data_IF_706885390639
#
_entry.id   IF_706885390639
#
_cell.length_a   1.000
_cell.length_b   1.000
_cell.length_c   1.000
_cell.angle_alpha   90.00
_cell.angle_beta   90.00
_cell.angle_gamma   90.00
#
_symmetry.space_group_name_H-M   'P 1'
#
loop_
_entity.id
_entity.type
_entity.pdbx_description
1 polymer ?
#
# COMPACT_ATOMS: atom_id res chain seq x y z
N UNK A 1 -5.83 25.38 8.94
CA UNK A 1 -5.53 24.03 8.90
C UNK A 1 -6.15 23.42 7.57
N UNK A 2 -5.30 22.65 6.50
CA UNK A 2 -6.18 22.33 5.54
C UNK A 2 -6.43 20.43 6.26
N UNK A 3 -7.21 19.99 4.74
CA UNK A 3 -7.46 18.69 5.39
C UNK A 3 -6.13 17.87 5.08
N UNK A 4 -5.06 18.33 4.18
CA UNK A 4 -4.09 17.91 3.98
C UNK A 4 -2.82 17.82 5.48
N UNK A 5 -3.13 18.97 6.03
CA UNK A 5 -2.55 19.20 7.35
C UNK A 5 -2.85 18.62 8.55
N UNK A 6 -4.59 18.29 8.72
CA UNK A 6 -5.08 17.47 9.67
C UNK A 6 -4.47 16.07 9.70
N UNK A 7 -4.57 15.37 8.30
CA UNK A 7 -4.12 14.27 8.00
C UNK A 7 -2.63 13.92 8.57
N UNK A 8 -1.57 14.76 8.48
CA UNK A 8 -0.59 14.53 8.57
C UNK A 8 0.04 14.86 10.13
N UNK A 9 -1.21 15.72 10.75
CA UNK A 9 -0.95 15.68 12.48
C UNK A 9 -1.77 14.40 13.16
N UNK A 10 -2.69 13.99 12.47
CA UNK A 10 -3.31 12.31 12.72
C UNK A 10 -2.21 11.51 12.41
N UNK A 11 -1.36 11.51 11.68
CA UNK A 11 -0.18 10.46 11.11
C UNK A 11 0.95 10.73 12.56
N UNK A 12 0.96 11.50 12.53
CA UNK A 12 1.96 11.82 13.65
C UNK A 12 1.99 11.68 14.93
N UNK A 13 0.49 11.80 15.25
CA UNK A 13 -0.17 11.31 16.46
C UNK A 13 -0.75 9.97 16.84
N UNK A 14 -0.79 8.97 15.21
CA UNK A 14 -0.10 7.77 15.55
C UNK A 14 1.27 7.09 16.41
N UNK A 15 1.96 7.68 15.50
CA UNK A 15 3.29 7.33 15.22
C UNK A 15 4.09 7.16 16.99
N UNK A 16 3.13 8.07 17.26
CA UNK A 16 3.41 8.03 18.96
C UNK A 16 2.89 7.04 19.87
N UNK A 17 1.58 6.35 19.62
CA UNK A 17 1.19 5.47 20.44
C UNK A 17 1.64 4.08 20.15
N UNK A 18 1.63 3.23 21.15
CA UNK A 18 2.57 1.92 21.47
C UNK A 18 1.01 0.83 20.47
N UNK A 19 1.54 0.43 19.51
CA UNK A 19 0.53 -0.61 18.69
C UNK A 19 0.51 -1.89 19.44
N UNK A 20 -1.09 -2.26 19.96
CA UNK A 20 -0.71 -3.22 20.84
C UNK A 20 -0.49 -4.56 19.70
N UNK A 21 -0.07 -5.71 20.66
CA UNK A 21 0.46 -6.96 20.23
C UNK A 21 -0.47 -7.53 19.33
N UNK A 22 -2.07 -7.55 19.05
CA UNK A 22 -3.06 -8.40 19.28
C UNK A 22 -3.39 -7.55 17.45
N UNK A 23 -2.81 -5.92 17.32
CA UNK A 23 -2.39 -5.34 16.03
C UNK A 23 -1.97 -5.51 15.27
N UNK A 24 -0.54 -5.98 15.29
CA UNK A 24 0.56 -6.73 15.00
C UNK A 24 0.54 -7.86 14.14
N UNK A 25 -0.37 -9.09 15.21
CA UNK A 25 -0.96 -10.55 15.00
C UNK A 25 -1.80 -10.65 13.57
N UNK A 26 -2.71 -9.58 13.59
CA UNK A 26 -3.30 -9.33 12.39
C UNK A 26 -2.95 -8.88 11.69
N UNK A 27 -2.42 -7.80 11.31
CA UNK A 27 -1.61 -7.15 10.61
C UNK A 27 -0.79 -8.26 9.88
N UNK A 28 0.08 -9.14 10.94
CA UNK A 28 1.21 -10.26 9.76
C UNK A 28 0.20 -11.32 9.12
N UNK A 29 -1.33 -11.73 9.65
CA UNK A 29 -2.68 -12.61 8.31
C UNK A 29 -3.08 -11.68 7.60
N UNK A 30 -3.29 -10.51 7.49
CA UNK A 30 -3.88 -10.02 6.51
C UNK A 30 -2.20 -9.99 5.07
N UNK A 31 -1.10 -9.43 5.72
CA UNK A 31 0.08 -9.71 5.17
C UNK A 31 0.45 -10.79 4.15
N UNK A 32 0.29 -12.02 5.04
CA UNK A 32 0.61 -12.84 4.43
C UNK A 32 -0.57 -13.63 3.20
N UNK A 33 -1.99 -13.68 4.05
CA UNK A 33 -2.98 -13.23 2.86
C UNK A 33 -2.38 -12.43 1.64
N UNK A 34 -2.19 -11.63 1.84
CA UNK A 34 -2.02 -10.55 0.43
C UNK A 34 -0.77 -11.04 -0.31
N UNK A 35 0.01 -11.32 0.20
CA UNK A 35 1.64 -12.51 -0.21
C UNK A 35 0.73 -13.52 -1.01
N UNK A 36 -0.47 -14.21 -0.40
CA UNK A 36 -0.70 -15.98 -1.10
C UNK A 36 -1.40 -14.89 -2.31
N UNK A 37 -2.07 -14.05 -2.52
CA UNK A 37 -3.11 -13.73 -3.54
C UNK A 37 -1.79 -12.76 -4.73
N UNK A 38 -1.00 -12.28 -4.17
CA UNK A 38 0.03 -12.12 -5.24
C UNK A 38 0.81 -13.24 -5.81
N UNK A 39 1.14 -13.99 -4.90
CA UNK A 39 1.91 -15.57 -5.68
C UNK A 39 0.49 -16.26 -6.49
N UNK A 40 -0.30 -16.03 -6.65
CA UNK A 40 -1.54 -17.06 -7.26
C UNK A 40 -2.23 -16.31 -8.33
N UNK A 41 -1.73 -14.82 -7.96
CA UNK A 41 -1.87 -13.50 -9.47
C UNK A 41 -1.12 -13.93 -10.43
N UNK A 42 0.24 -14.03 -9.78
CA UNK A 42 1.63 -13.93 -10.35
C UNK A 42 1.49 -14.85 -12.11
N UNK A 43 1.10 -15.64 -12.36
CA UNK A 43 0.81 -16.52 -13.62
C UNK A 43 -0.21 -16.16 -14.66
N UNK A 44 -0.76 -15.12 -14.02
CA UNK A 44 -1.39 -14.49 -14.90
C UNK A 44 -1.50 -13.94 -15.87
N UNK A 45 -2.05 -13.84 -17.20
CA UNK A 45 -1.18 -13.35 -18.56
C UNK A 45 -0.95 -11.98 -18.66
N UNK A 46 -2.00 -10.83 -18.36
CA UNK A 46 -2.08 -9.85 -17.70
C UNK A 46 -0.88 -9.08 -16.76
N UNK A 47 -0.05 -9.82 -15.92
CA UNK A 47 0.16 -9.92 -14.72
C UNK A 47 1.82 -9.89 -15.38
N UNK A 48 1.90 -11.27 -16.44
CA UNK A 48 3.21 -11.40 -17.31
C UNK A 48 3.13 -9.86 -18.25
N UNK A 49 2.38 -9.78 -18.82
CA UNK A 49 2.23 -8.05 -20.16
C UNK A 49 2.98 -6.94 -19.33
N UNK A 50 2.57 -7.23 -18.09
CA UNK A 50 2.74 -5.73 -16.89
C UNK A 50 4.48 -5.83 -17.02
N UNK A 51 4.49 -6.91 -16.53
CA UNK A 51 6.06 -7.20 -16.14
C UNK A 51 6.90 -6.61 -17.30
N UNK A 52 6.68 -7.99 -18.59
CA UNK A 52 7.20 -7.54 -19.49
C UNK A 52 7.61 -6.05 -19.89
N UNK A 53 6.48 -5.26 -20.23
CA UNK A 53 6.48 -3.68 -20.39
C UNK A 53 7.52 -2.75 -19.27
N UNK A 54 6.98 -3.47 -17.57
CA UNK A 54 7.83 -2.16 -16.99
C UNK A 54 9.56 -2.80 -16.94
N UNK A 55 10.05 -4.09 -17.48
CA UNK A 55 11.09 -4.59 -17.45
C UNK A 55 12.08 -4.44 -18.85
N UNK A 56 11.06 -3.52 -19.63
CA UNK A 56 11.30 -2.86 -20.97
C UNK A 56 11.80 -1.59 -20.62
N UNK A 57 10.95 -0.72 -20.21
CA UNK A 57 10.79 0.74 -20.44
C UNK A 57 11.58 1.04 -18.21
N UNK A 58 12.10 -0.01 -17.67
CA UNK A 58 12.36 0.99 -16.31
C UNK A 58 14.02 0.69 -16.14
N UNK A 59 14.77 1.63 -15.61
CA UNK A 59 15.97 1.87 -14.73
C UNK A 59 16.31 1.75 -13.58
N UNK A 60 15.63 1.06 -13.02
CA UNK A 60 16.04 0.82 -11.54
C UNK A 60 15.30 -0.86 -11.30
N UNK A 61 16.32 -1.47 -10.32
CA UNK A 61 16.37 -2.81 -9.98
C UNK A 61 16.21 -3.10 -8.62
N UNK A 62 15.39 -1.86 -7.35
CA UNK A 62 15.64 -1.54 -6.53
C UNK A 62 14.96 -3.24 -5.48
N UNK A 63 13.56 -3.33 -6.00
CA UNK A 63 12.58 -4.06 -5.93
C UNK A 63 12.08 -5.23 -6.15
N UNK A 64 11.62 -5.89 -5.39
CA UNK A 64 11.27 -7.66 -6.20
C UNK A 64 9.64 -7.39 -6.90
N UNK A 65 10.17 -8.13 -7.96
CA UNK A 65 8.22 -9.03 -8.12
C UNK A 65 8.41 -10.35 -8.18
N UNK A 66 7.32 -10.51 -6.87
CA UNK A 66 6.90 -11.88 -6.79
C UNK A 66 6.81 -12.77 -7.43
N UNK A 67 6.57 -13.69 -7.56
CA UNK A 67 6.55 -15.24 -8.13
C UNK A 67 7.55 -14.67 -9.51
N UNK A 68 8.21 -14.14 -9.89
CA UNK A 68 9.40 -13.74 -10.77
C UNK A 68 10.41 -13.78 -10.55
N UNK A 69 11.28 -15.21 -10.51
CA UNK A 69 12.85 -14.72 -9.86
C UNK A 69 13.79 -13.66 -10.72
N UNK A 70 14.83 -13.35 -10.29
CA UNK A 70 15.49 -12.68 -10.60
C UNK A 70 14.77 -11.30 -11.66
N UNK A 71 13.49 -10.78 -11.21
CA UNK A 71 13.20 -9.55 -11.84
C UNK A 71 13.47 -8.75 -10.93
N UNK A 72 13.78 -7.58 -10.87
CA UNK A 72 13.94 -6.07 -10.17
C UNK A 72 13.31 -5.27 -10.81
N UNK A 73 12.30 -4.32 -10.27
CA UNK A 73 12.18 -2.53 -10.79
C UNK A 73 12.24 -1.87 -9.84
N UNK A 74 12.11 -0.29 -9.95
CA UNK A 74 11.79 0.05 -9.36
C UNK A 74 10.43 0.07 -8.55
N UNK A 75 10.44 0.87 -7.24
CA UNK A 75 9.59 0.74 -6.16
C UNK A 75 8.21 0.87 -6.63
N UNK A 76 8.35 1.74 -7.56
CA UNK A 76 6.51 2.14 -7.93
C UNK A 76 5.68 0.80 -9.07
N UNK A 77 6.89 0.81 -9.91
CA UNK A 77 6.27 -0.05 -10.82
C UNK A 77 6.89 -2.06 -10.07
N UNK A 78 6.97 -2.46 -9.18
CA UNK A 78 7.13 -2.99 -7.92
C UNK A 78 5.85 -3.47 -7.67
N UNK A 79 5.81 -2.39 -7.15
CA UNK A 79 4.31 -1.79 -6.38
C UNK A 79 3.36 -2.03 -7.26
N UNK A 80 2.79 -1.83 -8.09
CA UNK A 80 1.82 -1.85 -9.45
C UNK A 80 1.73 -3.03 -9.70
N UNK A 81 2.62 -3.76 -10.31
CA UNK A 81 2.88 -4.95 -10.60
C UNK A 81 2.11 -6.36 -9.04
N UNK A 82 2.58 -6.41 -8.32
CA UNK A 82 2.48 -6.68 -7.62
C UNK A 82 1.42 -6.69 -7.20
N UNK A 83 0.62 -5.60 -6.94
CA UNK A 83 -1.07 -4.89 -6.68
C UNK A 83 -1.63 -5.82 -7.63
N UNK A 84 -1.93 -5.53 -9.06
CA UNK A 84 -2.16 -6.10 -9.75
C UNK A 84 -2.42 -7.30 -9.96
N UNK A 85 -1.84 -8.39 -9.42
CA UNK A 85 -1.25 -9.72 -9.01
C UNK A 85 -1.94 -10.00 -8.16
N UNK A 86 -2.42 -9.13 -6.56
CA UNK A 86 -3.01 -9.25 -5.88
C UNK A 86 -4.53 -9.74 -5.98
N UNK A 87 -5.05 -8.72 -6.95
CA UNK A 87 -6.43 -8.38 -7.24
C UNK A 87 -6.93 -9.09 -8.23
N UNK A 88 -5.85 -9.80 -9.22
CA UNK A 88 -6.38 -9.91 -10.52
C UNK A 88 -7.27 -11.67 -10.46
N UNK A 89 -7.52 -11.90 -9.53
CA UNK A 89 -8.22 -13.27 -8.78
C UNK A 89 -9.24 -12.73 -8.05
N UNK A 90 -9.64 -11.54 -7.58
CA UNK A 90 -10.85 -10.83 -6.57
C UNK A 90 -10.98 -11.81 -5.76
N UNK A 91 -10.03 -12.20 -5.29
CA UNK A 91 -10.34 -12.98 -3.62
C UNK A 91 -9.56 -12.50 -2.68
N UNK A 92 -8.77 -11.21 -2.70
CA UNK A 92 -8.07 -10.53 -1.84
C UNK A 92 -8.61 -9.76 -0.88
N UNK A 93 -8.11 -9.54 0.52
CA UNK A 93 -8.91 -9.24 1.90
C UNK A 93 -10.08 -8.05 1.29
N UNK A 94 -11.41 -7.50 2.49
CA UNK A 94 -12.21 -6.69 1.92
C UNK A 94 -12.26 -6.17 3.31
N UNK A 95 -12.17 -4.86 3.49
CA UNK A 95 -12.25 -4.30 4.47
C UNK A 95 -13.55 -3.19 4.80
N UNK A 96 -14.44 -3.65 5.39
CA UNK A 96 -15.68 -3.18 5.76
C UNK A 96 -16.16 -1.58 5.76
N UNK A 97 -15.11 -0.84 6.46
CA UNK A 97 -14.95 0.59 6.75
C UNK A 97 -14.46 1.26 4.92
N UNK A 98 -13.16 0.66 4.44
CA UNK A 98 -13.20 1.45 3.10
C UNK A 98 -14.37 0.87 2.17
N UNK A 99 -15.03 -0.09 2.55
CA UNK A 99 -15.78 -0.82 1.30
C UNK A 99 -14.42 -0.93 -0.16
N UNK A 100 -13.59 -1.69 0.41
CA UNK A 100 -12.57 -2.09 -0.86
C UNK A 100 -11.83 -2.84 -0.40
N UNK A 101 -10.59 -3.09 -0.69
CA UNK A 101 -9.59 -3.78 -0.53
C UNK A 101 -8.33 -3.06 -0.46
N UNK A 102 -7.75 -3.18 1.01
CA UNK A 102 -6.63 -1.89 1.62
C UNK A 102 -5.91 -2.64 1.53
N UNK A 103 -5.65 -3.94 1.75
CA UNK A 103 -3.84 -4.48 1.33
C UNK A 103 -3.46 -4.59 0.27
N UNK A 104 -4.35 -4.89 -1.01
CA UNK A 104 -4.15 -5.28 -2.22
C UNK A 104 -3.46 -3.93 -3.07
N UNK A 105 -3.48 -2.78 -2.53
CA UNK A 105 -2.63 -1.48 -2.70
C UNK A 105 -1.47 -1.29 -1.29
N UNK A 106 -1.77 -1.48 -0.28
CA UNK A 106 -0.67 -1.11 0.79
C UNK A 106 0.46 -2.06 1.11
N UNK A 107 0.08 -3.73 1.04
CA UNK A 107 1.25 -4.65 1.28
C UNK A 107 2.32 -4.57 0.28
N UNK A 108 2.21 -4.85 -1.30
CA UNK A 108 3.10 -3.90 -2.45
C UNK A 108 3.90 -2.62 -2.22
N UNK A 109 3.22 -2.02 -1.46
CA UNK A 109 3.76 -0.55 -1.60
C UNK A 109 4.98 -0.39 -0.69
N UNK A 110 4.04 -1.36 0.47
CA UNK A 110 5.12 -1.16 1.72
C UNK A 110 6.45 -2.17 1.38
N UNK A 111 5.72 -3.43 1.15
CA UNK A 111 7.15 -4.62 0.51
C UNK A 111 8.27 -3.58 -0.45
N UNK A 112 7.58 -2.87 -1.76
CA UNK A 112 8.97 -2.42 -2.47
C UNK A 112 9.37 -1.93 -2.11
N UNK A 113 8.61 -0.21 -1.10
CA UNK A 113 9.29 0.44 -0.37
C UNK A 113 10.21 0.35 0.23
N UNK A 114 9.89 -0.61 1.00
CA UNK A 114 10.91 -1.54 2.20
C UNK A 114 12.44 -2.18 1.84
N UNK A 115 11.99 -2.93 0.91
CA UNK A 115 12.97 -3.25 -0.06
C UNK A 115 14.16 -2.06 -0.16
N UNK A 116 13.66 -1.10 -0.92
CA UNK A 116 14.68 -0.25 -1.77
C UNK A 116 15.12 0.73 -0.63
N UNK A 117 14.73 0.64 0.37
CA UNK A 117 14.98 1.75 1.40
C UNK A 117 15.60 1.03 2.90
N UNK A 118 15.81 -1.23 2.72
CA UNK A 118 16.19 -1.75 3.61
C UNK A 118 15.74 -1.75 4.82
N UNK A 119 13.98 -1.22 5.14
CA UNK A 119 13.75 -1.49 6.24
C UNK A 119 13.61 -2.51 6.40
N UNK A 120 13.67 -2.97 8.21
CA UNK A 120 12.99 -3.93 9.42
C UNK A 120 11.87 -4.61 8.67
N UNK A 121 11.49 -5.70 9.17
CA UNK A 121 9.92 -5.81 9.37
C UNK A 121 8.96 -5.50 10.07
N UNK A 122 9.45 -4.86 11.18
CA UNK A 122 8.96 -3.88 12.20
C UNK A 122 8.46 -3.14 11.68
N UNK A 123 9.26 -2.24 10.97
CA UNK A 123 8.80 -0.94 10.00
C UNK A 123 8.28 -1.49 8.91
N UNK A 124 8.16 -2.18 8.32
CA UNK A 124 6.95 -2.24 6.95
C UNK A 124 5.55 -2.81 7.51
N UNK A 125 5.75 -3.33 8.82
CA UNK A 125 4.37 -3.58 9.24
C UNK A 125 3.63 -2.48 10.15
N UNK A 126 4.58 -1.33 10.64
CA UNK A 126 4.36 -0.01 11.67
C UNK A 126 3.65 0.98 10.39
N UNK A 127 4.17 1.01 8.83
CA UNK A 127 3.56 1.48 8.30
C UNK A 127 2.46 1.10 7.36
N UNK A 128 2.15 -0.01 6.95
CA UNK A 128 0.99 -1.04 7.07
C UNK A 128 -0.08 -0.53 7.79
N UNK A 129 0.20 -0.45 8.95
CA UNK A 129 -1.03 -0.64 9.69
C UNK A 129 -1.16 0.84 9.41
N UNK A 130 -0.22 2.01 9.36
CA UNK A 130 -0.74 2.66 9.67
C UNK A 130 -1.73 3.31 8.28
N UNK A 131 -1.26 2.88 7.20
CA UNK A 131 -1.87 3.12 5.61
C UNK A 131 -3.27 2.67 6.13
N UNK A 132 -3.87 1.07 6.47
CA UNK A 132 -4.69 0.49 6.81
C UNK A 132 -5.99 1.79 7.60
N UNK A 133 -5.30 2.63 9.04
CA UNK A 133 -6.01 3.03 9.47
C UNK A 133 -6.17 4.20 8.82
N UNK A 134 -5.62 4.74 7.71
CA UNK A 134 -5.40 5.94 6.86
C UNK A 134 -6.96 5.48 6.35
N UNK A 135 -6.71 4.48 5.23
CA UNK A 135 -7.83 4.02 4.43
C UNK A 135 -8.56 3.67 5.04
N UNK A 136 -9.00 3.16 6.22
CA UNK A 136 -10.16 3.34 7.29
C UNK A 136 -11.20 4.94 7.74
N UNK A 137 -10.26 5.65 8.25
CA UNK A 137 -10.97 6.72 8.32
C UNK A 137 -11.44 7.45 7.27
N UNK A 138 -10.58 7.50 6.14
CA UNK A 138 -11.22 8.14 4.59
C UNK A 138 -12.28 7.30 4.47
N UNK A 139 -12.07 5.98 4.07
CA UNK A 139 -13.75 5.52 3.97
C UNK A 139 -14.80 5.63 4.37
N UNK A 140 -14.64 5.65 5.58
CA UNK A 140 -15.92 5.55 6.63
C UNK A 140 -17.01 7.75 6.51
N UNK A 141 -15.23 8.56 6.17
CA UNK A 141 -16.16 9.53 5.71
C UNK A 141 -16.70 9.57 4.43
N UNK A 142 -15.83 9.02 3.48
CA UNK A 142 -15.99 8.79 1.81
C UNK A 142 -17.60 7.99 2.27
N UNK A 143 -17.77 6.74 2.92
CA UNK A 143 -19.33 6.36 2.76
C UNK A 143 -20.44 7.03 3.42
N UNK A 144 -20.51 8.34 3.98
CA UNK A 144 -21.42 9.21 4.38
C UNK A 144 -21.79 10.19 3.10
N UNK A 145 -20.76 9.86 2.50
CA UNK A 145 -21.16 10.62 1.24
C UNK A 145 -21.59 9.99 -0.43
N UNK A 146 -22.63 10.82 -0.74
CA UNK A 146 -22.88 10.60 -2.16
C UNK A 146 -21.85 10.47 -3.31
N UNK A 147 -21.21 8.94 -3.01
CA UNK A 147 -20.56 8.89 -4.30
C UNK A 147 -21.12 8.62 -5.33
N UNK A 148 -20.86 8.85 -6.31
CA UNK A 148 -21.40 7.83 -7.62
C UNK A 148 -21.20 6.44 -7.38
N UNK A 149 -21.57 5.87 -7.65
CA UNK A 149 -21.72 4.30 -7.37
C UNK A 149 -20.96 3.45 -8.73
N UNK A 150 -20.02 4.75 -9.54
CA UNK A 150 -19.15 4.33 -10.75
C UNK A 150 -17.87 4.54 -10.10
N UNK A 151 -17.58 4.27 -9.07
CA UNK A 151 -16.18 4.97 -8.24
C UNK A 151 -15.57 3.52 -6.84
N UNK A 152 -14.83 3.27 -7.97
CA UNK A 152 -13.82 2.26 -6.77
C UNK A 152 -13.41 2.82 -5.81
N UNK A 153 -14.08 2.50 -4.57
CA UNK A 153 -13.19 3.34 -3.29
C UNK A 153 -11.94 2.55 -3.11
N UNK A 154 -11.04 1.21 -3.65
CA UNK A 154 -10.04 1.11 -3.26
C UNK A 154 -9.11 1.84 -4.23
N UNK A 155 -9.31 2.12 -5.32
CA UNK A 155 -8.52 3.09 -6.22
C UNK A 155 -8.70 4.77 -5.56
N UNK A 156 -9.78 4.96 -4.98
CA UNK A 156 -10.17 6.78 -5.06
C UNK A 156 -9.76 6.80 -3.44
N UNK A 157 -9.86 5.74 -2.14
CA UNK A 157 -8.90 5.99 -1.12
C UNK A 157 -7.89 5.62 -1.00
N UNK A 158 -7.69 4.21 -1.48
CA UNK A 158 -6.51 2.96 -1.32
C UNK A 158 -4.99 4.05 -1.54
N UNK A 159 -4.87 5.00 -2.38
CA UNK A 159 -3.98 6.15 -2.80
C UNK A 159 -3.75 6.74 -1.45
N UNK A 160 -4.17 6.95 -0.68
CA UNK A 160 -3.94 8.23 0.60
C UNK A 160 -3.34 7.28 1.58
N UNK A 161 -3.96 5.61 1.71
CA UNK A 161 -3.19 5.05 3.13
C UNK A 161 -1.64 4.70 2.31
N UNK A 162 -1.60 4.53 1.31
CA UNK A 162 -0.17 4.32 0.17
C UNK A 162 0.45 5.24 0.46
N UNK A 163 0.79 6.40 -0.04
CA UNK A 163 1.28 7.27 -0.04
C UNK A 163 1.66 7.96 1.22
N UNK A 164 0.70 7.36 2.40
CA UNK A 164 1.47 7.56 3.45
C UNK A 164 2.35 6.46 4.22
N UNK A 165 2.41 5.45 3.65
CA UNK A 165 2.78 4.22 3.97
C UNK A 165 4.05 4.13 3.61
N UNK A 166 4.29 4.77 2.57
CA UNK A 166 5.04 4.94 1.63
C UNK A 166 6.05 6.42 1.98
N UNK A 167 5.77 7.15 2.62
CA UNK A 167 6.10 8.37 3.17
C UNK A 167 6.82 7.80 4.85
N UNK A 168 6.29 6.86 5.30
CA UNK A 168 6.65 7.03 6.69
C UNK A 168 7.87 6.18 6.29
N UNK A 169 7.99 4.81 5.57
CA UNK A 169 9.20 3.92 5.30
C UNK A 169 10.51 5.03 4.44
N UNK A 170 9.94 6.37 3.40
CA UNK A 170 11.05 7.22 2.92
C UNK A 170 12.00 7.84 4.12
N UNK A 171 11.23 8.00 5.31
CA UNK A 171 11.33 8.93 6.33
C UNK A 171 12.51 10.08 6.42
N UNK A 172 11.46 10.73 5.19
CA UNK A 172 11.84 12.38 4.74
C UNK A 172 12.10 13.27 6.09
N UNK A 173 13.41 13.95 5.57
CA UNK A 173 14.25 14.23 7.22
C UNK A 173 13.07 15.60 7.20
N UNK A 174 12.15 15.83 7.00
CA UNK A 174 11.05 17.21 7.50
C UNK A 174 10.01 16.66 6.88
N UNK A 175 8.81 17.05 7.58
CA UNK A 175 7.02 16.63 7.23
C UNK A 175 6.77 17.74 6.17
N UNK A 176 7.89 18.49 5.89
CA UNK A 176 7.97 19.68 4.97
C UNK A 176 7.49 19.18 3.21
N UNK A 177 8.36 17.51 2.99
CA UNK A 177 7.48 16.90 2.12
C UNK A 177 6.07 16.50 1.69
N UNK A 178 5.14 16.13 2.81
CA UNK A 178 3.78 15.61 2.82
C UNK A 178 3.43 17.38 2.60
N UNK A 179 4.40 17.90 3.07
CA UNK A 179 3.18 19.48 2.42
C UNK A 179 3.73 20.13 1.41
N UNK A 180 4.41 19.50 0.25
CA UNK A 180 4.66 20.31 -0.60
C UNK A 180 4.42 19.85 -2.02
N UNK A 181 3.34 18.93 -2.07
CA UNK A 181 2.17 19.53 -2.96
C UNK A 181 1.14 19.73 -2.70
N UNK A 182 1.45 20.89 -2.11
CA UNK A 182 -0.24 22.19 -2.35
C UNK A 182 0.08 23.15 -3.19
#
# INVERSE_FOLDING_TARGET
MTLSEKIVDYVISLNKKEIPEMVYLKAQEHFQDTVACIMAGAGKEAIRLAVDYCVETTGSNASSVIGYKDVKLNSGNAAMVNAMAAHICDYDDMSMELNGHSSTVLVPTVLAVGEEMQCSGTEILDAYITGIQINSVLGRLVANTKIDPGWNLTSLVGIFGATIAAGILYKPVSYTHLRAHE
#
